data_IF_773940668748
#
_entry.id   IF_773940668748
#
_cell.length_a   1.000
_cell.length_b   1.000
_cell.length_c   1.000
_cell.angle_alpha   90.00
_cell.angle_beta   90.00
_cell.angle_gamma   90.00
#
_symmetry.space_group_name_H-M   'P 1'
#
loop_
_entity.id
_entity.type
_entity.pdbx_description
1 polymer ?
#
# COMPACT_ATOMS: atom_id res chain seq x y z
N UNK A 1 -15.66 -26.29 -10.82
CA UNK A 1 -14.06 -26.40 -11.13
C UNK A 1 -13.20 -25.14 -10.21
N UNK A 2 -13.76 -23.74 -9.90
CA UNK A 2 -13.26 -22.78 -9.05
C UNK A 2 -12.90 -22.99 -7.76
N UNK A 3 -13.54 -24.02 -7.33
CA UNK A 3 -14.02 -24.32 -5.19
C UNK A 3 -12.35 -25.39 -5.33
N UNK A 4 -11.54 -26.03 -6.13
CA UNK A 4 -10.75 -27.05 -6.02
C UNK A 4 -9.48 -26.71 -6.13
N UNK A 5 -9.31 -25.28 -6.26
CA UNK A 5 -8.19 -23.80 -6.43
C UNK A 5 -8.14 -23.32 -4.87
N UNK A 6 -9.32 -22.96 -4.24
CA UNK A 6 -9.48 -22.91 -2.74
C UNK A 6 -8.53 -23.72 -1.74
N UNK A 7 -9.33 -25.03 -2.54
CA UNK A 7 -9.03 -25.93 -1.22
C UNK A 7 -7.58 -26.41 -0.87
N UNK A 8 -6.50 -26.04 -2.53
CA UNK A 8 -5.65 -26.28 -2.85
C UNK A 8 -4.30 -25.59 -2.07
N UNK A 9 -4.81 -24.11 -2.12
CA UNK A 9 -4.42 -22.94 -1.48
C UNK A 9 -4.57 -23.26 0.13
N UNK A 10 -5.27 -23.71 0.87
CA UNK A 10 -5.92 -24.03 1.78
C UNK A 10 -5.00 -24.90 2.62
N UNK A 11 -4.77 -26.08 1.95
CA UNK A 11 -3.55 -27.28 2.03
C UNK A 11 -2.01 -26.92 2.15
N UNK A 12 -2.16 -25.69 1.18
CA UNK A 12 -0.65 -25.32 1.45
C UNK A 12 -0.28 -24.83 2.98
N UNK A 13 -1.22 -23.71 2.76
CA UNK A 13 -1.15 -22.80 4.52
C UNK A 13 -0.70 -23.95 5.52
N UNK A 14 -1.12 -24.77 5.43
CA UNK A 14 -1.26 -26.14 6.79
C UNK A 14 0.47 -26.60 6.96
N UNK A 15 1.07 -26.62 5.45
CA UNK A 15 2.25 -27.37 5.44
C UNK A 15 3.24 -26.53 5.87
N UNK A 16 3.47 -24.80 5.90
CA UNK A 16 4.04 -23.60 6.22
C UNK A 16 3.64 -24.16 8.33
N UNK A 17 4.76 -25.04 8.37
CA UNK A 17 5.11 -24.33 9.93
C UNK A 17 5.07 -23.04 10.04
N UNK A 18 4.35 -22.53 10.29
CA UNK A 18 4.36 -21.33 11.04
C UNK A 18 5.07 -21.33 12.80
N UNK A 19 6.26 -21.13 12.58
CA UNK A 19 6.52 -20.99 14.19
C UNK A 19 5.73 -20.08 14.49
N UNK A 20 4.85 -19.51 15.81
CA UNK A 20 4.28 -19.07 16.31
C UNK A 20 5.46 -18.50 17.14
N UNK A 21 6.15 -17.29 17.39
CA UNK A 21 7.10 -17.10 18.00
C UNK A 21 6.73 -17.30 19.43
N UNK A 22 7.54 -18.10 20.22
CA UNK A 22 7.82 -17.98 21.28
C UNK A 22 8.58 -16.56 21.87
N UNK A 23 7.79 -16.05 22.66
CA UNK A 23 8.20 -15.18 23.65
C UNK A 23 10.28 -14.95 23.85
N UNK A 24 11.04 -15.82 22.76
CA UNK A 24 12.24 -15.07 22.28
C UNK A 24 11.78 -13.60 21.82
N UNK A 25 11.95 -12.85 22.63
CA UNK A 25 12.38 -11.56 21.78
C UNK A 25 13.53 -11.69 21.13
N UNK A 26 13.48 -12.33 20.13
CA UNK A 26 14.73 -12.56 18.81
C UNK A 26 15.77 -11.02 19.36
N UNK A 27 16.73 -11.17 20.07
CA UNK A 27 17.64 -10.36 20.29
C UNK A 27 18.60 -10.43 18.87
N UNK A 28 17.71 -9.98 17.99
CA UNK A 28 17.82 -9.57 16.54
C UNK A 28 18.31 -8.55 16.81
N UNK A 29 19.71 -8.81 16.54
CA UNK A 29 20.49 -7.30 16.33
C UNK A 29 20.55 -6.39 14.85
N UNK A 30 19.25 -6.88 13.92
CA UNK A 30 18.69 -6.09 12.68
C UNK A 30 18.10 -5.87 13.13
N UNK A 31 18.48 -4.05 13.51
CA UNK A 31 17.41 -2.82 13.22
C UNK A 31 16.91 -2.18 12.04
N UNK A 32 17.62 -2.77 10.95
CA UNK A 32 17.20 -2.11 9.77
C UNK A 32 16.73 -2.99 8.96
N UNK A 33 15.60 -2.46 7.86
CA UNK A 33 14.74 -3.41 6.50
C UNK A 33 15.00 -2.34 5.55
N UNK A 34 14.46 -3.24 4.47
CA UNK A 34 13.87 -2.73 3.38
C UNK A 34 13.09 -3.44 2.60
N UNK A 35 12.01 -3.27 2.31
CA UNK A 35 10.52 -4.03 1.36
C UNK A 35 10.26 -2.90 0.86
N UNK A 36 9.34 -3.93 0.22
CA UNK A 36 8.10 -3.06 -0.93
C UNK A 36 6.95 -3.61 -0.25
N UNK A 37 5.84 -4.09 -1.17
CA UNK A 37 4.09 -4.41 -1.26
C UNK A 37 4.14 -5.08 -2.69
N UNK A 38 2.96 -5.92 -2.17
CA UNK A 38 2.62 -7.18 -3.17
C UNK A 38 1.48 -6.12 -4.42
N UNK A 39 1.30 -4.86 -4.04
CA UNK A 39 0.35 -4.54 -4.68
C UNK A 39 1.37 -3.66 -6.18
N UNK A 40 2.48 -4.19 -6.18
CA UNK A 40 3.48 -4.38 -7.06
C UNK A 40 3.06 -4.89 -8.40
N UNK A 41 2.62 -6.06 -7.80
CA UNK A 41 1.59 -7.48 -9.08
C UNK A 41 0.70 -6.55 -9.91
N UNK A 42 0.18 -5.82 -9.54
CA UNK A 42 -0.89 -5.19 -10.07
C UNK A 42 -0.29 -4.13 -12.17
N UNK A 43 1.19 -3.73 -11.65
CA UNK A 43 1.88 -3.78 -12.86
C UNK A 43 1.84 -5.14 -13.74
N UNK A 44 1.53 -6.16 -13.69
CA UNK A 44 1.03 -8.06 -14.61
C UNK A 44 -0.14 -7.26 -15.73
N UNK A 45 -1.20 -6.33 -15.07
CA UNK A 45 -2.22 -6.22 -15.88
C UNK A 45 -2.28 -5.44 -17.12
N UNK A 46 -2.21 -5.74 -18.09
CA UNK A 46 -1.46 -4.93 -19.41
C UNK A 46 -2.37 -3.66 -19.78
N UNK A 47 -3.88 -3.57 -19.40
CA UNK A 47 -4.75 -2.91 -20.10
C UNK A 47 -4.60 -1.66 -18.10
N UNK A 48 -4.38 -1.96 -16.69
CA UNK A 48 -4.64 -1.24 -16.15
C UNK A 48 -3.63 -1.43 -15.53
N UNK A 49 -2.35 -1.03 -15.95
CA UNK A 49 -1.47 -0.91 -15.26
C UNK A 49 -0.74 0.43 -14.70
N UNK A 50 -0.51 -0.10 -13.29
CA UNK A 50 -0.79 1.49 -12.47
C UNK A 50 0.57 2.16 -12.43
N UNK A 51 1.63 1.28 -12.95
CA UNK A 51 3.04 2.12 -13.19
C UNK A 51 3.56 2.07 -11.31
N UNK A 52 3.14 1.29 -10.75
CA UNK A 52 3.18 1.11 -9.16
C UNK A 52 4.60 0.49 -9.09
N UNK A 53 5.47 1.85 -8.01
CA UNK A 53 6.90 1.25 -7.16
C UNK A 53 6.30 1.56 -5.59
N UNK A 54 6.90 0.85 -5.29
CA UNK A 54 6.92 1.38 -3.34
C UNK A 54 8.31 0.87 -3.45
N UNK A 55 8.79 1.72 -2.25
CA UNK A 55 10.16 1.32 -1.84
C UNK A 55 9.92 1.61 0.07
N UNK A 56 10.09 0.55 0.39
CA UNK A 56 10.00 0.59 2.15
C UNK A 56 11.42 0.30 2.99
N UNK A 57 11.83 1.75 3.74
CA UNK A 57 12.81 1.56 4.15
C UNK A 57 12.75 1.77 5.73
N UNK A 58 13.03 0.77 6.86
CA UNK A 58 12.40 1.12 8.09
C UNK A 58 13.40 0.92 9.30
N UNK A 59 13.20 1.20 10.34
CA UNK A 59 14.31 1.56 11.67
C UNK A 59 13.90 0.82 12.76
N UNK A 60 14.00 -0.36 13.45
CA UNK A 60 13.67 -0.36 15.25
C UNK A 60 14.34 -0.05 15.83
N UNK A 61 13.52 0.98 16.68
CA UNK A 61 14.26 1.91 17.45
C UNK A 61 14.08 1.11 19.00
N UNK A 62 12.98 0.40 19.00
CA UNK A 62 12.81 -0.30 20.32
C UNK A 62 12.08 -2.10 19.73
N UNK A 63 12.04 -2.74 20.85
CA UNK A 63 11.83 -4.57 20.10
C UNK A 63 10.35 -3.98 19.89
N UNK A 64 9.66 -3.13 20.39
CA UNK A 64 8.16 -2.87 19.86
C UNK A 64 8.26 -1.89 18.94
N UNK A 65 8.59 -0.94 18.60
CA UNK A 65 8.67 -0.06 18.28
C UNK A 65 9.37 0.53 16.61
N UNK A 66 9.03 0.79 15.47
CA UNK A 66 9.53 1.10 14.26
C UNK A 66 9.35 2.48 13.49
N UNK A 67 10.49 3.17 13.53
CA UNK A 67 9.49 4.14 12.21
C UNK A 67 10.04 3.90 10.73
N UNK A 68 9.58 4.25 9.58
CA UNK A 68 9.00 3.82 8.80
C UNK A 68 9.21 4.96 7.66
N UNK A 69 10.41 5.00 6.31
CA UNK A 69 10.09 5.95 5.31
C UNK A 69 10.01 4.90 3.91
N UNK A 70 9.05 5.58 3.37
CA UNK A 70 8.08 4.55 2.03
C UNK A 70 8.36 5.72 0.96
N UNK A 71 8.54 5.48 0.01
CA UNK A 71 8.15 6.06 -0.83
C UNK A 71 7.35 5.58 -2.27
N UNK A 72 6.48 6.06 -2.62
CA UNK A 72 5.58 5.55 -3.50
C UNK A 72 5.78 6.36 -4.74
N UNK A 73 5.48 5.74 -6.22
CA UNK A 73 4.66 6.16 -7.04
C UNK A 73 3.61 5.03 -7.75
N UNK A 74 2.41 6.20 -8.68
CA UNK A 74 1.59 5.22 -9.17
C UNK A 74 0.93 6.38 -10.17
N UNK A 75 0.22 5.46 -10.98
CA UNK A 75 -0.74 6.21 -11.57
C UNK A 75 -2.01 5.86 -11.06
N UNK A 76 -3.22 6.58 -11.27
CA UNK A 76 -4.83 6.37 -10.82
C UNK A 76 -5.65 6.87 -11.56
N UNK A 77 -6.62 6.72 -11.82
CA UNK A 77 -8.01 7.32 -12.24
C UNK A 77 -9.63 7.14 -11.67
N UNK A 78 -9.07 6.57 -10.58
CA UNK A 78 -10.68 6.43 -9.58
C UNK A 78 -10.26 6.49 -8.12
N UNK A 79 -11.13 6.94 -7.80
CA UNK A 79 -10.72 7.37 -6.34
C UNK A 79 -10.20 6.52 -5.38
N UNK A 80 -10.61 5.06 -5.64
CA UNK A 80 -9.67 4.08 -4.73
C UNK A 80 -7.83 4.05 -4.79
N UNK A 81 -7.41 4.73 -5.82
CA UNK A 81 -5.95 4.91 -6.06
C UNK A 81 -5.35 3.66 -6.91
N UNK A 82 -6.04 2.67 -6.75
CA UNK A 82 -5.53 1.57 -7.70
C UNK A 82 -6.52 0.90 -8.77
N UNK A 83 -6.38 1.69 -10.20
CA UNK A 83 -7.32 0.84 -11.43
C UNK A 83 -7.73 -0.93 -11.03
N UNK A 84 -8.80 -0.93 -10.81
CA UNK A 84 -9.26 -1.81 -10.61
C UNK A 84 -10.38 -1.81 -12.04
N UNK A 85 -10.15 -2.75 -12.58
CA UNK A 85 -11.51 -2.71 -13.57
C UNK A 85 -11.22 -2.59 -15.47
N UNK A 86 -12.20 -2.62 -16.15
CA UNK A 86 -12.00 -2.16 -17.41
C UNK A 86 -11.24 -0.73 -17.60
N UNK A 87 -9.90 -0.48 -18.44
CA UNK A 87 -9.16 0.92 -18.76
C UNK A 87 -9.55 1.72 -18.05
N UNK A 88 -8.56 2.26 -17.10
CA UNK A 88 -9.27 3.30 -16.73
C UNK A 88 -9.02 4.80 -17.45
N UNK A 89 -8.51 4.75 -18.20
CA UNK A 89 -8.61 5.68 -19.28
C UNK A 89 -9.57 5.52 -20.39
N UNK A 90 -10.83 4.41 -19.78
CA UNK A 90 -12.48 4.28 -20.86
C UNK A 90 -13.03 5.46 -20.67
N UNK A 91 -13.44 6.18 -21.79
CA UNK A 91 -14.11 7.33 -21.67
C UNK A 91 -15.51 6.83 -21.48
N UNK A 92 -15.88 5.18 -21.54
CA UNK A 92 -17.40 5.30 -20.74
C UNK A 92 -17.13 5.08 -18.92
N UNK A 93 -16.19 5.39 -18.12
CA UNK A 93 -16.04 5.18 -16.97
C UNK A 93 -16.52 7.21 -16.99
N UNK A 94 -16.91 8.12 -17.79
CA UNK A 94 -16.56 9.83 -17.43
C UNK A 94 -15.45 10.26 -16.80
N UNK A 95 -14.18 9.33 -16.41
CA UNK A 95 -12.96 9.59 -15.85
C UNK A 95 -12.15 11.21 -16.95
N UNK A 96 -11.67 11.80 -16.22
CA UNK A 96 -11.59 13.23 -17.75
C UNK A 96 -9.69 12.64 -17.63
N UNK A 97 -9.51 11.45 -17.42
CA UNK A 97 -8.07 11.09 -17.30
C UNK A 97 -7.27 10.31 -16.77
N UNK A 98 -6.41 10.40 -15.75
CA UNK A 98 -5.35 10.04 -15.06
C UNK A 98 -4.36 11.29 -14.24
N UNK A 99 -4.39 10.48 -12.92
CA UNK A 99 -3.28 11.09 -11.89
C UNK A 99 -1.92 10.71 -11.56
N UNK A 100 -0.86 10.96 -11.83
CA UNK A 100 0.38 11.07 -12.06
C UNK A 100 0.85 11.15 -10.34
N UNK A 101 0.91 10.24 -9.43
CA UNK A 101 1.14 10.16 -8.21
C UNK A 101 3.15 9.96 -7.68
N UNK A 102 3.64 10.97 -6.72
CA UNK A 102 4.69 10.41 -6.11
C UNK A 102 4.50 10.97 -4.81
N UNK A 103 4.87 10.12 -3.85
CA UNK A 103 4.18 10.25 -2.65
C UNK A 103 5.40 9.75 -1.64
N UNK A 104 6.23 10.67 -0.94
CA UNK A 104 7.02 10.21 -0.01
C UNK A 104 6.07 9.90 1.67
N UNK A 105 6.41 9.29 2.11
CA UNK A 105 5.61 8.66 3.56
C UNK A 105 6.27 8.72 4.64
N UNK A 106 5.90 8.86 5.58
CA UNK A 106 6.69 8.76 6.74
C UNK A 106 5.45 8.04 8.07
N UNK A 107 6.12 6.81 8.73
CA UNK A 107 5.15 6.06 9.61
C UNK A 107 6.14 5.64 10.56
N UNK A 108 4.93 5.06 11.46
CA UNK A 108 5.37 4.41 12.96
C UNK A 108 4.61 3.06 13.07
N UNK A 109 4.97 2.36 13.55
CA UNK A 109 4.65 0.84 13.65
C UNK A 109 4.62 0.50 14.87
N UNK A 110 3.95 -0.26 15.54
CA UNK A 110 3.78 -0.69 17.11
C UNK A 110 3.49 -2.28 17.09
N UNK A 111 4.35 -3.04 17.56
CA UNK A 111 3.86 -4.33 17.49
C UNK A 111 3.54 -4.41 19.25
N UNK A 112 2.21 -5.23 19.10
CA UNK A 112 1.77 -5.22 20.68
C UNK A 112 2.25 -6.34 21.14
N UNK A 113 1.54 -7.84 20.01
CA UNK A 113 1.61 -9.03 20.75
C UNK A 113 2.57 -10.20 20.04
N UNK A 114 2.86 -10.69 19.41
CA UNK A 114 3.32 -11.89 18.48
C UNK A 114 3.37 -11.64 17.08
N UNK A 115 3.94 -10.12 16.83
CA UNK A 115 3.87 -10.39 15.39
C UNK A 115 2.64 -9.18 15.12
N UNK A 116 1.68 -8.95 15.91
CA UNK A 116 0.42 -8.05 15.70
C UNK A 116 1.05 -6.78 15.90
N UNK A 117 0.59 -5.99 14.83
CA UNK A 117 0.87 -4.10 15.16
C UNK A 117 -0.04 -3.59 14.61
N UNK A 118 -0.15 -2.56 14.78
CA UNK A 118 -0.83 -1.21 14.15
C UNK A 118 0.31 -0.30 13.92
N UNK A 119 0.02 0.18 12.75
CA UNK A 119 1.00 1.65 12.10
C UNK A 119 -0.26 2.34 11.61
N UNK A 120 0.71 3.62 11.82
CA UNK A 120 0.36 4.83 11.53
C UNK A 120 1.28 5.51 10.00
N UNK A 121 0.59 5.81 8.88
CA UNK A 121 1.97 6.93 8.19
C UNK A 121 0.85 8.68 7.36
N UNK A 122 1.76 9.04 7.61
CA UNK A 122 1.43 10.30 6.74
C UNK A 122 2.56 9.99 5.62
N UNK A 123 1.57 10.12 4.33
CA UNK A 123 1.52 10.37 2.88
C UNK A 123 1.58 11.56 2.42
N UNK A 124 2.79 12.52 1.73
CA UNK A 124 2.60 13.53 1.21
C UNK A 124 2.73 13.58 -0.85
N UNK A 125 0.95 13.61 -1.11
CA UNK A 125 1.07 12.78 -2.40
C UNK A 125 1.07 13.84 -3.13
N UNK A 126 2.24 14.24 -3.71
CA UNK A 126 2.37 15.38 -5.16
C UNK A 126 1.67 15.28 -6.41
N UNK A 127 0.89 15.47 -7.04
CA UNK A 127 -0.51 14.87 -8.05
C UNK A 127 -0.18 15.65 -9.68
N UNK A 128 0.31 15.44 -10.57
CA UNK A 128 0.14 15.37 -12.14
C UNK A 128 -1.01 15.12 -12.43
N UNK A 129 -2.17 15.93 -12.82
CA UNK A 129 -3.39 15.47 -14.11
C UNK A 129 -2.84 15.48 -15.05
N UNK A 130 -3.12 14.61 -16.03
CA UNK A 130 -3.30 14.45 -17.22
C UNK A 130 -4.81 13.98 -18.10
N UNK A 131 -5.10 14.58 -19.05
CA UNK A 131 -6.35 14.47 -19.75
C UNK A 131 -6.04 13.37 -20.53
N UNK A 132 -7.18 13.33 -20.61
CA UNK A 132 -7.48 11.35 -22.27
C UNK A 132 -6.81 11.84 -23.54
N UNK A 133 -6.23 12.83 -23.64
CA UNK A 133 -5.20 13.11 -25.00
C UNK A 133 -3.78 13.17 -24.09
N UNK A 134 -3.76 12.49 -23.01
CA UNK A 134 -2.48 12.64 -21.87
C UNK A 134 -1.94 14.20 -22.21
N UNK A 135 -2.30 15.44 -21.93
CA UNK A 135 -1.88 16.57 -21.73
C UNK A 135 -2.15 16.97 -20.32
N UNK A 136 -0.83 17.60 -19.86
CA UNK A 136 -1.31 18.25 -18.65
C UNK A 136 -2.39 19.42 -18.44
N UNK A 137 -3.13 18.66 -17.32
CA UNK A 137 -4.50 20.02 -17.35
C UNK A 137 -4.35 20.48 -15.96
N UNK A 138 -3.37 19.54 -14.70
CA UNK A 138 -3.11 20.54 -13.05
C UNK A 138 -1.61 19.70 -12.63
N UNK A 139 -1.58 19.99 -11.69
CA UNK A 139 -0.81 19.67 -10.29
C UNK A 139 -1.32 19.95 -9.03
N UNK A 140 -1.49 18.67 -8.14
CA UNK A 140 -2.48 19.45 -6.92
C UNK A 140 -1.52 18.29 -5.66
N UNK A 141 -2.13 18.73 -4.63
CA UNK A 141 -1.41 17.89 -3.38
C UNK A 141 -2.40 17.18 -2.74
N UNK A 142 -2.14 15.96 -1.87
CA UNK A 142 -3.33 15.56 -0.98
C UNK A 142 -2.07 14.48 0.07
N UNK A 143 -2.62 15.14 1.18
CA UNK A 143 -2.64 14.70 2.31
C UNK A 143 -3.23 13.36 2.86
N UNK A 144 -2.63 12.29 2.72
CA UNK A 144 -2.92 11.00 3.51
C UNK A 144 -2.68 10.95 4.44
N UNK A 145 -3.84 10.24 5.43
CA UNK A 145 -3.20 9.78 6.54
C UNK A 145 -3.82 8.14 6.61
N UNK A 146 -2.94 7.01 6.70
CA UNK A 146 -2.99 5.71 6.60
C UNK A 146 -3.32 4.99 7.83
N UNK A 147 -3.68 4.45 8.63
CA UNK A 147 -4.02 3.61 9.51
C UNK A 147 -4.04 2.10 9.15
N UNK A 148 -3.80 1.28 10.09
CA UNK A 148 -3.42 -0.34 9.88
C UNK A 148 -3.22 -0.84 10.71
N UNK A 149 -3.88 -2.17 10.93
CA UNK A 149 -4.13 -3.61 12.08
C UNK A 149 -3.35 -4.61 11.04
N UNK A 150 -2.24 -5.39 11.24
CA UNK A 150 -1.83 -6.06 10.39
C UNK A 150 -0.82 -7.33 11.58
N UNK A 151 -0.30 -7.87 10.67
CA UNK A 151 0.56 -9.26 11.32
C UNK A 151 1.66 -9.55 10.75
N UNK A 152 2.92 -9.43 11.13
CA UNK A 152 4.13 -9.57 10.87
C UNK A 152 4.19 -11.30 11.03
N UNK A 153 4.93 -12.18 9.81
CA UNK A 153 5.39 -13.30 9.72
C UNK A 153 6.61 -13.04 9.59
N UNK A 154 7.69 -13.64 9.98
CA UNK A 154 8.99 -13.82 10.11
C UNK A 154 9.37 -15.03 8.97
N UNK A 155 10.45 -14.95 8.49
CA UNK A 155 11.26 -16.19 7.75
C UNK A 155 12.73 -16.50 7.95
N UNK A 156 13.51 -17.60 7.95
CA UNK A 156 14.96 -17.52 7.74
C UNK A 156 15.40 -17.03 8.43
N UNK A 157 15.24 -17.46 9.80
CA UNK A 157 15.96 -16.79 11.60
C UNK A 157 15.46 -15.21 11.35
N UNK A 158 14.42 -14.82 11.22
CA UNK A 158 13.95 -13.55 11.46
C UNK A 158 14.24 -12.84 10.22
N UNK A 159 15.21 -12.78 9.26
CA UNK A 159 15.37 -12.23 7.92
C UNK A 159 14.65 -11.85 6.73
N UNK A 160 13.35 -12.30 6.50
CA UNK A 160 12.34 -11.89 5.87
C UNK A 160 11.56 -11.66 6.25
N UNK A 161 10.29 -10.91 5.49
CA UNK A 161 9.11 -11.08 6.16
C UNK A 161 8.16 -10.64 5.62
N UNK A 162 6.77 -10.79 5.79
CA UNK A 162 5.21 -10.27 5.12
C UNK A 162 4.36 -10.38 6.01
N UNK A 163 4.13 -9.18 5.76
CA UNK A 163 3.06 -8.00 6.74
C UNK A 163 1.69 -8.45 5.95
N UNK A 164 0.81 -9.09 6.13
CA UNK A 164 -0.44 -8.64 5.78
C UNK A 164 -1.17 -7.67 6.64
N UNK A 165 -2.29 -7.00 6.08
CA UNK A 165 -2.61 -5.88 6.88
C UNK A 165 -3.95 -5.37 6.41
N UNK A 166 -5.29 -4.76 7.16
CA UNK A 166 -6.23 -4.12 6.54
C UNK A 166 -6.33 -2.58 7.23
N UNK A 167 -6.27 -1.54 6.43
CA UNK A 167 -5.89 -0.28 6.91
C UNK A 167 -7.44 0.58 6.10
N UNK A 168 -7.37 1.64 6.83
CA UNK A 168 -8.09 2.66 6.22
C UNK A 168 -7.11 3.82 5.43
N UNK A 169 -7.67 4.68 4.85
CA UNK A 169 -6.90 5.80 4.27
C UNK A 169 -8.45 6.61 4.70
N UNK A 170 -7.00 7.64 5.10
CA UNK A 170 -8.00 9.43 5.23
C UNK A 170 -7.21 10.70 4.50
N UNK A 171 -8.06 10.95 3.84
CA UNK A 171 -7.44 12.36 3.39
C UNK A 171 -7.51 13.71 3.71
N UNK A 172 -7.64 14.53 4.76
CA UNK A 172 -8.03 15.42 5.24
C UNK A 172 -7.68 17.09 4.36
N UNK A 173 -6.51 16.84 3.49
CA UNK A 173 -6.19 17.95 2.49
C UNK A 173 -5.98 17.70 0.80
N UNK A 174 -6.63 18.08 0.74
CA UNK A 174 -6.52 17.96 -0.97
C UNK A 174 -6.10 19.77 -1.87
N UNK A 175 -5.51 20.08 -2.40
CA UNK A 175 -5.32 20.82 -3.05
C UNK A 175 -4.87 21.03 -4.51
N UNK A 176 -5.54 21.87 -5.50
CA UNK A 176 -5.00 21.74 -6.99
C UNK A 176 -5.67 20.57 -7.67
N UNK A 177 -7.01 19.85 -7.30
CA UNK A 177 -7.84 19.15 -8.57
C UNK A 177 -8.31 19.88 -9.00
N UNK A 178 -8.12 19.73 -10.30
CA UNK A 178 -8.76 19.89 -11.54
C UNK A 178 -10.05 20.08 -11.50
N UNK A 179 -11.22 20.83 -11.81
CA UNK A 179 -12.58 20.95 -11.98
C UNK A 179 -13.14 19.81 -12.23
N UNK A 180 -12.49 19.29 -13.88
CA UNK A 180 -13.18 18.00 -14.55
C UNK A 180 -13.16 16.64 -13.74
N UNK A 181 -11.94 16.77 -12.63
CA UNK A 181 -11.64 15.65 -11.90
C UNK A 181 -12.42 15.84 -10.29
N UNK A 182 -12.79 17.05 -10.10
CA UNK A 182 -13.78 17.78 -9.11
C UNK A 182 -14.88 16.77 -8.97
N UNK A 183 -15.42 16.99 -10.02
CA UNK A 183 -16.94 16.65 -10.56
C UNK A 183 -17.18 15.07 -10.27
N UNK A 184 -16.18 14.48 -10.62
CA UNK A 184 -15.85 12.89 -10.04
C UNK A 184 -15.87 12.35 -8.67
N UNK A 185 -14.82 13.21 -8.87
CA UNK A 185 -14.45 13.26 -6.92
C UNK A 185 -14.91 13.11 -5.72
N UNK A 186 -15.74 14.23 -5.79
CA UNK A 186 -16.74 15.03 -4.65
C UNK A 186 -17.77 13.80 -4.71
N UNK A 187 -18.14 12.71 -5.26
CA UNK A 187 -18.88 12.18 -4.69
C UNK A 187 -18.92 11.11 -4.30
N UNK A 188 -17.33 10.83 -3.69
CA UNK A 188 -16.61 9.51 -3.08
C UNK A 188 -16.54 10.43 -1.57
N UNK A 189 -16.36 9.44 -0.70
CA UNK A 189 -16.32 9.88 0.76
C UNK A 189 -14.44 9.67 0.45
N UNK A 190 -13.81 10.84 1.58
CA UNK A 190 -12.35 11.09 1.53
C UNK A 190 -11.99 10.32 2.87
N UNK A 191 -12.54 9.04 2.44
CA UNK A 191 -11.62 7.91 2.99
C UNK A 191 -12.30 6.31 2.14
N UNK A 192 -10.80 5.49 2.29
CA UNK A 192 -11.45 3.97 2.10
C UNK A 192 -10.34 3.35 2.64
N UNK A 193 -11.27 1.91 2.50
CA UNK A 193 -10.97 0.88 3.32
C UNK A 193 -9.41 0.04 2.43
N UNK A 194 -8.51 -0.87 2.58
CA UNK A 194 -7.60 -1.24 1.75
C UNK A 194 -6.75 -1.97 2.59
N UNK A 195 -6.24 -3.57 1.54
CA UNK A 195 -5.18 -4.01 1.71
C UNK A 195 -3.92 -3.59 2.00
N UNK A 196 -2.91 -4.01 3.25
CA UNK A 196 -1.55 -3.95 3.15
C UNK A 196 -1.04 -5.24 3.03
N UNK A 197 -0.63 -5.48 1.91
CA UNK A 197 0.14 -6.39 1.52
C UNK A 197 1.92 -6.36 1.64
N UNK A 198 3.01 -5.87 2.37
CA UNK A 198 3.96 -5.80 2.54
C UNK A 198 5.05 -7.04 2.80
N UNK A 199 6.24 -6.72 2.08
CA UNK A 199 6.89 -7.58 2.47
C UNK A 199 8.63 -6.92 2.52
N UNK A 200 9.70 -7.83 3.42
CA UNK A 200 10.77 -7.10 3.01
C UNK A 200 11.80 -8.06 3.61
N UNK A 201 13.66 -7.57 3.65
CA UNK A 201 14.32 -8.42 4.65
C UNK A 201 15.06 -7.00 5.41
N UNK A 202 15.88 -7.89 6.36
CA UNK A 202 16.13 -7.28 7.50
C UNK A 202 17.42 -7.54 7.76
N UNK A 203 18.37 -6.64 8.25
CA UNK A 203 19.56 -6.83 8.46
C UNK A 203 20.28 -6.23 9.20
#
# INVERSE_FOLDING_TARGET
KKLIWVSLILVWVNSLQVTAQDEKTGNSNRKWFIGSTLLLLGNLDDTNNPEYIQVNAGYRITPKDVVQFRFKRSIYAWPLGIPFGPDFDAPGLNYPGHARILAPQLGYQRFWWKGMYTSLYVLNAFEKYVDVNKKKIGNGFTLYTDFYLGYQFTFFNDRFFFEPAIGISFWPIRTGLPDTFRAVEEKWNNYFIQPGLDFGYKF
#
